data_IF_387303728207
#
_entry.id   IF_387303728207
#
_cell.length_a   1.000
_cell.length_b   1.000
_cell.length_c   1.000
_cell.angle_alpha   90.00
_cell.angle_beta   90.00
_cell.angle_gamma   90.00
#
_symmetry.space_group_name_H-M   'P 1'
#
loop_
_entity.id
_entity.type
_entity.pdbx_description
1 polymer ?
#
# COMPACT_ATOMS: atom_id res chain seq x y z
N UNK A 1 -42.74 0.04 45.29
CA UNK A 1 -43.33 -1.52 45.40
C UNK A 1 -43.67 -2.36 44.29
N UNK A 2 -42.80 -3.25 44.55
CA UNK A 2 -43.29 -4.77 43.72
C UNK A 2 -42.84 -4.89 42.48
N UNK A 3 -42.01 -5.68 41.75
CA UNK A 3 -42.36 -6.44 40.50
C UNK A 3 -42.61 -7.93 41.09
N UNK A 4 -42.91 -8.88 39.69
CA UNK A 4 -43.56 -9.28 38.71
C UNK A 4 -44.16 -10.40 38.49
N UNK A 5 -45.06 -10.79 37.61
CA UNK A 5 -46.04 -12.11 37.49
C UNK A 5 -45.77 -12.23 36.30
N UNK A 6 -45.18 -13.31 35.47
CA UNK A 6 -45.35 -14.07 34.75
C UNK A 6 -46.31 -14.57 34.08
N UNK A 7 -46.53 -14.67 32.66
CA UNK A 7 -47.56 -16.10 32.04
C UNK A 7 -46.34 -16.13 30.94
N UNK A 8 -46.04 -17.26 31.25
CA UNK A 8 -45.54 -18.73 29.67
C UNK A 8 -46.15 -18.72 28.95
N UNK A 9 -46.70 -18.54 27.82
CA UNK A 9 -47.23 -19.76 26.71
C UNK A 9 -46.66 -20.60 26.44
N UNK A 10 -47.14 -21.71 26.31
CA UNK A 10 -46.25 -23.02 25.68
C UNK A 10 -47.13 -23.56 24.57
N UNK A 11 -46.84 -23.76 23.60
CA UNK A 11 -47.08 -24.55 22.56
C UNK A 11 -47.99 -24.01 21.45
N UNK A 12 -47.78 -24.34 20.10
CA UNK A 12 -48.33 -24.79 19.20
C UNK A 12 -46.96 -25.03 17.95
N UNK A 13 -46.52 -26.13 17.80
CA UNK A 13 -45.79 -26.83 16.47
C UNK A 13 -46.93 -26.63 15.47
N UNK A 14 -46.18 -26.26 13.97
CA UNK A 14 -47.12 -26.72 13.04
C UNK A 14 -46.18 -27.92 12.37
N UNK A 15 -46.85 -29.51 12.13
CA UNK A 15 -46.35 -30.55 12.02
C UNK A 15 -46.09 -30.49 10.75
N UNK A 16 -45.08 -31.74 10.68
CA UNK A 16 -45.00 -31.90 9.12
C UNK A 16 -45.73 -32.90 8.62
N UNK A 17 -45.96 -32.35 7.22
CA UNK A 17 -46.90 -32.98 6.28
C UNK A 17 -45.48 -34.58 6.17
N UNK A 18 -45.96 -35.58 6.47
CA UNK A 18 -45.26 -36.69 5.77
C UNK A 18 -45.85 -37.30 4.69
N UNK A 19 -45.56 -36.77 3.39
CA UNK A 19 -46.04 -37.84 2.54
C UNK A 19 -45.82 -39.52 2.53
N UNK A 20 -46.93 -40.41 3.53
CA UNK A 20 -46.88 -41.79 2.91
C UNK A 20 -47.01 -42.23 1.65
N UNK A 21 -46.27 -42.42 0.89
CA UNK A 21 -46.82 -43.29 -0.36
C UNK A 21 -46.97 -44.51 -0.24
N UNK A 22 -48.19 -44.78 -0.10
CA UNK A 22 -49.04 -46.00 -0.35
C UNK A 22 -48.68 -46.91 -1.63
N UNK A 23 -48.51 -48.22 -0.82
CA UNK A 23 -48.09 -49.08 -1.92
C UNK A 23 -49.33 -49.19 -2.81
N UNK A 24 -50.09 -49.58 -3.46
CA UNK A 24 -51.01 -49.88 -4.78
C UNK A 24 -50.58 -50.63 -5.62
N UNK A 25 -50.44 -51.90 -5.55
CA UNK A 25 -50.04 -52.80 -6.63
C UNK A 25 -50.91 -52.67 -8.10
N UNK A 26 -50.30 -52.23 -9.24
CA UNK A 26 -51.31 -52.39 -10.44
C UNK A 26 -50.28 -53.35 -10.83
N UNK A 27 -50.69 -53.99 -11.83
CA UNK A 27 -50.80 -55.25 -12.62
C UNK A 27 -50.00 -55.12 -13.77
N UNK A 28 -48.92 -55.68 -14.74
CA UNK A 28 -49.00 -55.39 -16.00
C UNK A 28 -49.83 -55.05 -17.00
N UNK A 29 -50.09 -54.20 -17.59
CA UNK A 29 -50.35 -54.61 -19.16
C UNK A 29 -49.76 -53.91 -19.89
N UNK A 30 -48.96 -53.12 -20.97
CA UNK A 30 -48.96 -52.30 -22.37
C UNK A 30 -47.41 -52.04 -21.91
N UNK A 31 -46.58 -52.96 -22.47
CA UNK A 31 -45.66 -52.37 -23.29
C UNK A 31 -45.85 -51.97 -24.65
N UNK A 32 -45.49 -50.48 -24.61
CA UNK A 32 -44.73 -50.15 -25.64
C UNK A 32 -44.05 -49.00 -26.15
N UNK A 33 -43.18 -48.09 -26.52
CA UNK A 33 -41.99 -48.73 -26.74
C UNK A 33 -40.86 -48.03 -26.34
N UNK A 34 -39.40 -48.32 -25.57
CA UNK A 34 -38.29 -47.54 -25.45
C UNK A 34 -38.21 -47.21 -26.86
N UNK A 35 -37.80 -45.91 -26.33
CA UNK A 35 -36.90 -45.04 -27.67
C UNK A 35 -36.16 -45.95 -28.23
N UNK A 36 -35.88 -46.50 -29.35
CA UNK A 36 -34.59 -47.61 -29.59
C UNK A 36 -33.70 -46.47 -29.32
N UNK A 37 -33.02 -46.81 -28.48
CA UNK A 37 -31.65 -46.64 -28.08
C UNK A 37 -30.83 -47.34 -29.62
N UNK A 38 -30.74 -47.15 -30.58
CA UNK A 38 -30.27 -47.30 -31.55
C UNK A 38 -28.87 -47.60 -31.36
N UNK A 39 -28.46 -49.01 -31.21
CA UNK A 39 -26.82 -49.05 -31.07
C UNK A 39 -25.95 -48.68 -31.97
N UNK A 40 -25.98 -47.32 -31.64
CA UNK A 40 -24.86 -46.29 -33.06
C UNK A 40 -23.62 -47.11 -32.33
N UNK A 41 -22.65 -47.43 -33.24
CA UNK A 41 -21.27 -47.93 -33.13
C UNK A 41 -20.84 -46.90 -32.79
N UNK A 42 -19.86 -47.16 -31.87
CA UNK A 42 -18.83 -46.18 -30.82
C UNK A 42 -18.71 -45.45 -32.14
N UNK A 43 -17.97 -45.75 -33.74
CA UNK A 43 -17.43 -45.02 -34.84
C UNK A 43 -18.61 -43.84 -34.81
N UNK A 44 -20.16 -44.46 -35.23
CA UNK A 44 -21.36 -43.26 -35.31
C UNK A 44 -20.85 -42.51 -34.68
N UNK A 45 -20.62 -42.59 -33.10
CA UNK A 45 -21.22 -41.35 -32.13
C UNK A 45 -19.90 -40.89 -32.31
N UNK A 46 -18.64 -41.20 -32.14
CA UNK A 46 -17.35 -40.61 -32.59
C UNK A 46 -17.46 -39.99 -33.91
N UNK A 47 -18.28 -40.32 -34.77
CA UNK A 47 -18.46 -39.69 -36.49
C UNK A 47 -19.19 -38.27 -36.08
N UNK A 48 -20.70 -38.69 -35.52
CA UNK A 48 -21.01 -37.34 -34.97
C UNK A 48 -20.31 -36.45 -34.02
N UNK A 49 -19.34 -36.22 -33.30
CA UNK A 49 -18.72 -35.92 -32.43
C UNK A 49 -17.74 -35.08 -33.10
N UNK A 50 -17.21 -35.53 -34.19
CA UNK A 50 -16.42 -35.21 -35.41
C UNK A 50 -17.21 -34.12 -36.17
N UNK A 51 -18.09 -34.43 -36.54
CA UNK A 51 -19.12 -33.44 -37.55
C UNK A 51 -19.87 -32.27 -36.70
N UNK A 52 -19.81 -32.69 -35.69
CA UNK A 52 -20.43 -31.59 -34.42
C UNK A 52 -18.84 -29.96 -34.21
N UNK A 53 -18.30 -31.11 -33.94
CA UNK A 53 -16.78 -30.40 -33.55
C UNK A 53 -16.81 -29.64 -34.85
N UNK A 54 -16.69 -29.94 -36.18
CA UNK A 54 -16.07 -29.49 -37.48
C UNK A 54 -17.31 -28.24 -37.93
N UNK A 55 -18.92 -28.50 -37.22
CA UNK A 55 -19.76 -27.30 -37.71
C UNK A 55 -19.74 -26.53 -36.87
N UNK A 56 -19.11 -26.45 -35.10
CA UNK A 56 -18.66 -25.73 -34.28
C UNK A 56 -17.40 -25.24 -34.41
N UNK A 57 -16.86 -25.32 -35.48
CA UNK A 57 -15.26 -25.10 -35.77
C UNK A 57 -15.43 -23.83 -37.29
N UNK A 58 -16.39 -24.34 -38.03
CA UNK A 58 -16.78 -23.45 -39.22
C UNK A 58 -17.50 -22.22 -38.23
N UNK A 59 -17.21 -21.14 -39.18
CA UNK A 59 -17.63 -19.67 -38.76
C UNK A 59 -18.79 -19.67 -39.44
N UNK A 60 -19.83 -19.03 -38.32
CA UNK A 60 -21.47 -18.74 -39.11
C UNK A 60 -21.56 -17.91 -40.08
N UNK A 61 -21.08 -17.94 -40.96
CA UNK A 61 -20.62 -17.26 -42.63
C UNK A 61 -21.02 -18.59 -43.14
N UNK A 62 -20.48 -19.62 -42.98
CA UNK A 62 -20.51 -21.10 -43.70
C UNK A 62 -21.57 -21.33 -43.62
N UNK A 63 -22.36 -21.36 -41.86
CA UNK A 63 -23.68 -22.05 -42.23
C UNK A 63 -24.51 -21.14 -42.52
N UNK A 64 -24.19 -19.36 -43.12
CA UNK A 64 -25.39 -19.08 -43.50
C UNK A 64 -25.08 -19.06 -45.37
N UNK A 65 -23.95 -20.00 -46.03
CA UNK A 65 -23.86 -19.82 -46.98
C UNK A 65 -25.07 -21.34 -47.43
N UNK A 66 -24.55 -22.31 -46.69
CA UNK A 66 -25.48 -23.43 -46.86
C UNK A 66 -27.14 -23.43 -46.93
N UNK A 67 -27.17 -22.21 -45.89
CA UNK A 67 -28.36 -21.76 -45.88
C UNK A 67 -29.28 -21.68 -47.40
N UNK A 68 -28.30 -20.75 -48.28
CA UNK A 68 -28.58 -20.63 -49.07
C UNK A 68 -28.50 -20.74 -50.24
N UNK A 69 -27.94 -21.78 -50.26
CA UNK A 69 -27.75 -23.15 -51.48
C UNK A 69 -28.24 -23.93 -51.62
N UNK A 70 -29.31 -24.63 -50.84
CA UNK A 70 -30.34 -26.11 -50.14
C UNK A 70 -32.05 -25.19 -50.19
N UNK A 71 -32.63 -25.33 -51.11
CA UNK A 71 -33.90 -24.53 -50.66
C UNK A 71 -34.91 -25.43 -49.64
N UNK A 72 -34.57 -26.89 -49.57
CA UNK A 72 -35.33 -27.68 -49.25
C UNK A 72 -34.63 -27.44 -47.10
N UNK A 73 -33.42 -27.05 -47.35
CA UNK A 73 -33.47 -27.13 -45.53
C UNK A 73 -33.86 -25.65 -45.44
N UNK A 74 -34.02 -24.49 -45.78
CA UNK A 74 -34.47 -23.53 -45.48
C UNK A 74 -36.61 -24.11 -45.45
N UNK A 75 -36.41 -24.71 -46.11
CA UNK A 75 -38.09 -25.21 -45.91
C UNK A 75 -38.61 -25.73 -44.68
N UNK A 76 -37.41 -26.62 -44.07
CA UNK A 76 -37.34 -26.96 -43.27
C UNK A 76 -37.04 -26.38 -41.90
N UNK A 77 -36.28 -25.05 -41.89
CA UNK A 77 -35.47 -24.23 -40.93
C UNK A 77 -36.61 -23.64 -40.52
N UNK A 78 -37.36 -22.96 -41.73
CA UNK A 78 -38.71 -22.06 -41.47
C UNK A 78 -40.22 -22.78 -40.86
N UNK A 79 -40.20 -23.56 -40.50
CA UNK A 79 -40.82 -24.25 -40.17
C UNK A 79 -40.86 -24.69 -38.42
N UNK A 80 -39.66 -24.45 -38.21
CA UNK A 80 -38.73 -24.41 -36.66
C UNK A 80 -38.51 -23.39 -36.15
N UNK A 81 -38.63 -22.00 -37.50
CA UNK A 81 -38.02 -20.43 -37.43
C UNK A 81 -39.62 -20.27 -36.81
N UNK A 82 -39.87 -19.90 -35.46
CA UNK A 82 -41.31 -19.50 -35.40
C UNK A 82 -40.91 -18.35 -34.55
N UNK A 83 -40.72 -16.90 -35.56
CA UNK A 83 -40.77 -15.84 -34.19
C UNK A 83 -41.55 -15.77 -32.68
N UNK A 84 -40.89 -15.95 -31.73
CA UNK A 84 -40.85 -15.81 -30.43
C UNK A 84 -42.61 -15.16 -30.29
N UNK A 85 -43.03 -14.81 -30.91
CA UNK A 85 -43.87 -13.48 -30.90
C UNK A 85 -45.16 -14.71 -31.29
N UNK A 86 -45.53 -15.50 -31.86
CA UNK A 86 -46.73 -15.87 -32.90
C UNK A 86 -47.02 -17.35 -31.84
N UNK A 87 -46.18 -17.83 -31.08
CA UNK A 87 -47.26 -18.92 -29.91
C UNK A 87 -48.87 -18.45 -29.33
N UNK A 88 -49.77 -18.95 -29.62
CA UNK A 88 -50.99 -18.52 -29.27
C UNK A 88 -50.87 -18.38 -28.00
N UNK A 89 -50.28 -18.65 -27.14
CA UNK A 89 -50.15 -18.71 -25.58
C UNK A 89 -49.44 -17.75 -24.84
N UNK A 90 -48.32 -16.82 -25.89
CA UNK A 90 -47.19 -15.91 -25.05
C UNK A 90 -47.61 -14.76 -24.10
N UNK A 91 -48.49 -14.10 -24.90
CA UNK A 91 -49.57 -13.07 -23.94
C UNK A 91 -50.37 -14.00 -22.65
N UNK A 92 -50.31 -14.79 -22.45
CA UNK A 92 -50.92 -15.65 -21.04
C UNK A 92 -49.74 -16.17 -20.86
N UNK A 93 -49.13 -16.85 -21.40
CA UNK A 93 -47.78 -17.10 -20.39
C UNK A 93 -47.05 -15.85 -19.59
N UNK A 94 -46.61 -15.06 -20.52
CA UNK A 94 -46.02 -14.15 -20.24
C UNK A 94 -46.85 -13.01 -18.91
N UNK A 95 -48.37 -12.78 -18.97
CA UNK A 95 -49.53 -12.94 -17.60
C UNK A 95 -49.26 -13.88 -16.33
N UNK A 96 -48.86 -15.16 -16.46
CA UNK A 96 -48.68 -15.74 -15.70
C UNK A 96 -47.44 -15.37 -14.88
N UNK A 97 -46.33 -15.21 -15.59
CA UNK A 97 -45.03 -14.72 -15.46
C UNK A 97 -44.95 -13.76 -14.30
N UNK A 98 -45.84 -12.63 -15.27
CA UNK A 98 -45.83 -11.45 -14.10
C UNK A 98 -46.81 -11.80 -12.75
N UNK A 99 -47.26 -12.46 -12.81
CA UNK A 99 -48.26 -12.17 -11.80
C UNK A 99 -47.70 -13.13 -10.35
N UNK A 100 -46.04 -13.75 -10.76
CA UNK A 100 -45.78 -14.73 -9.81
C UNK A 100 -45.22 -13.65 -8.80
N UNK A 101 -45.17 -14.75 -7.45
CA UNK A 101 -45.10 -13.97 -6.26
C UNK A 101 -43.79 -13.63 -6.30
N UNK A 102 -42.88 -14.29 -6.84
CA UNK A 102 -41.13 -14.06 -6.78
C UNK A 102 -41.07 -12.73 -7.25
N UNK A 103 -41.41 -12.65 -8.47
CA UNK A 103 -41.21 -11.42 -8.97
C UNK A 103 -41.68 -10.06 -8.00
N UNK A 104 -42.56 -10.15 -7.24
CA UNK A 104 -43.20 -9.18 -6.21
C UNK A 104 -41.93 -8.60 -5.22
N UNK A 105 -41.62 -9.69 -4.71
CA UNK A 105 -40.60 -9.58 -3.63
C UNK A 105 -39.18 -9.58 -4.26
N UNK A 106 -38.70 -10.26 -5.01
CA UNK A 106 -36.93 -10.27 -5.41
C UNK A 106 -37.13 -9.05 -6.56
N UNK A 107 -36.27 -8.26 -6.04
CA UNK A 107 -36.13 -7.00 -6.93
C UNK A 107 -34.87 -7.77 -8.30
N UNK A 108 -34.39 -8.48 -8.08
CA UNK A 108 -32.91 -9.07 -9.14
C UNK A 108 -34.20 -10.26 -10.24
N UNK A 109 -35.07 -10.81 -9.35
CA UNK A 109 -35.87 -11.46 -10.26
C UNK A 109 -36.82 -10.90 -11.43
N UNK A 110 -37.07 -9.62 -10.86
CA UNK A 110 -38.00 -8.25 -11.87
C UNK A 110 -37.21 -7.94 -12.70
N UNK A 111 -35.92 -7.63 -12.14
CA UNK A 111 -35.12 -7.00 -13.16
C UNK A 111 -34.59 -8.07 -14.71
N UNK A 112 -34.64 -9.37 -14.41
CA UNK A 112 -34.65 -10.25 -15.30
C UNK A 112 -35.43 -10.40 -15.67
N UNK A 113 -36.84 -9.92 -15.16
CA UNK A 113 -37.83 -10.62 -15.98
C UNK A 113 -37.60 -9.14 -17.20
N UNK A 114 -37.26 -7.79 -16.73
CA UNK A 114 -37.87 -6.70 -17.58
C UNK A 114 -36.50 -6.51 -18.46
N UNK A 115 -35.81 -7.45 -18.22
CA UNK A 115 -34.19 -7.48 -19.36
C UNK A 115 -34.85 -7.91 -20.48
N UNK A 116 -34.31 -6.94 -21.42
CA UNK A 116 -34.30 -7.70 -22.59
C UNK A 116 -33.53 -8.94 -23.62
N UNK A 117 -34.10 -9.63 -23.51
CA UNK A 117 -33.60 -11.10 -24.07
C UNK A 117 -32.05 -10.46 -24.85
N UNK A 118 -30.94 -11.53 -24.50
CA UNK A 118 -30.10 -10.96 -25.16
C UNK A 118 -30.61 -11.65 -26.83
N UNK A 119 -29.56 -10.48 -27.88
CA UNK A 119 -30.09 -10.55 -29.11
C UNK A 119 -28.65 -11.37 -29.82
N UNK A 120 -27.28 -11.22 -28.97
CA UNK A 120 -26.46 -11.40 -29.94
C UNK A 120 -25.05 -10.45 -29.44
N UNK A 121 -25.74 -8.97 -29.85
CA UNK A 121 -24.71 -7.82 -29.51
C UNK A 121 -25.37 -7.44 -28.09
N UNK A 122 -24.31 -6.87 -27.51
CA UNK A 122 -24.91 -6.02 -26.41
C UNK A 122 -25.39 -4.75 -26.50
N UNK A 123 -26.10 -4.13 -25.99
CA UNK A 123 -26.36 -2.24 -25.95
C UNK A 123 -25.32 -1.55 -25.18
N UNK A 124 -25.44 -0.46 -26.17
CA UNK A 124 -23.66 0.57 -25.73
C UNK A 124 -24.41 0.94 -24.55
N UNK A 125 -25.50 0.93 -23.81
CA UNK A 125 -26.46 1.28 -22.46
C UNK A 125 -25.60 0.30 -21.35
N UNK A 126 -25.95 -0.81 -22.03
CA UNK A 126 -25.70 -2.06 -21.05
C UNK A 126 -24.00 -2.12 -20.51
N UNK A 127 -23.14 -2.40 -21.75
CA UNK A 127 -21.71 -2.16 -21.93
C UNK A 127 -21.39 -0.85 -20.56
N UNK A 128 -22.18 0.36 -21.32
CA UNK A 128 -21.63 1.40 -20.34
C UNK A 128 -21.69 1.35 -18.71
N UNK A 129 -23.08 0.58 -18.58
CA UNK A 129 -23.42 0.37 -16.78
C UNK A 129 -22.33 -0.73 -16.45
N UNK A 130 -21.99 -1.67 -17.90
CA UNK A 130 -20.69 -2.72 -17.10
C UNK A 130 -19.79 -1.85 -16.74
N UNK A 131 -19.01 -1.52 -17.30
CA UNK A 131 -17.77 -0.68 -16.61
C UNK A 131 -17.74 0.77 -15.73
N UNK A 132 -19.26 1.40 -15.50
CA UNK A 132 -19.44 1.75 -14.62
C UNK A 132 -19.55 0.83 -13.22
N UNK A 133 -19.99 0.05 -13.19
CA UNK A 133 -20.29 -1.13 -12.22
C UNK A 133 -19.08 -1.45 -12.10
N UNK A 134 -17.67 -1.96 -12.72
CA UNK A 134 -16.78 -2.81 -12.62
C UNK A 134 -15.49 -1.42 -12.12
N UNK A 135 -15.95 -0.29 -12.78
CA UNK A 135 -14.95 0.59 -11.93
C UNK A 135 -15.07 1.22 -10.65
N UNK A 136 -16.19 1.04 -9.79
CA UNK A 136 -16.62 0.94 -8.60
C UNK A 136 -15.51 -0.25 -7.48
N UNK A 137 -15.01 0.00 -6.93
CA UNK A 137 -14.67 -1.30 -5.63
C UNK A 137 -15.92 -1.54 -4.67
N UNK A 138 -15.85 -2.45 -5.31
CA UNK A 138 -16.89 -3.29 -4.30
C UNK A 138 -17.38 -2.98 -2.77
N UNK A 139 -18.04 -2.15 -2.09
CA UNK A 139 -18.70 -1.55 -1.08
C UNK A 139 -17.77 -3.31 -0.02
N UNK A 140 -16.89 -2.52 1.28
CA UNK A 140 -16.37 -3.56 2.38
C UNK A 140 -17.39 -3.92 2.76
N UNK A 141 -18.72 -3.70 2.92
CA UNK A 141 -19.70 -4.21 3.64
C UNK A 141 -21.31 -4.79 2.98
N UNK A 142 -20.89 -4.96 1.93
CA UNK A 142 -22.44 -5.99 1.52
C UNK A 142 -22.47 -6.85 2.15
N UNK A 143 -23.81 -6.83 2.64
CA UNK A 143 -24.45 -8.16 3.19
C UNK A 143 -24.38 -9.04 2.26
N UNK A 144 -24.87 -9.07 0.74
CA UNK A 144 -24.17 -10.38 0.25
C UNK A 144 -22.67 -10.95 -0.03
N UNK A 145 -22.01 -9.96 0.17
CA UNK A 145 -20.50 -10.16 0.38
C UNK A 145 -20.29 -10.59 1.47
N UNK A 146 -20.83 -11.22 2.55
CA UNK A 146 -20.68 -11.72 3.88
C UNK A 146 -21.38 -12.94 3.70
N UNK A 147 -21.95 -13.15 2.55
CA UNK A 147 -22.78 -14.55 2.23
C UNK A 147 -21.74 -15.36 1.45
N UNK A 148 -20.77 -14.62 0.61
CA UNK A 148 -19.76 -15.84 -0.03
C UNK A 148 -18.50 -15.96 0.91
N UNK A 149 -17.99 -15.13 1.86
CA UNK A 149 -16.79 -15.27 2.69
C UNK A 149 -17.07 -16.71 3.56
N UNK A 150 -16.57 -17.51 3.19
CA UNK A 150 -16.33 -18.85 3.33
C UNK A 150 -16.20 -18.98 4.75
N UNK A 151 -17.40 -18.96 5.60
CA UNK A 151 -17.62 -18.59 7.17
C UNK A 151 -17.16 -20.12 7.24
N UNK A 152 -16.07 -19.43 8.65
CA UNK A 152 -15.16 -21.23 9.38
C UNK A 152 -16.44 -21.92 10.36
N UNK A 153 -16.60 -23.28 9.62
CA UNK A 153 -17.53 -24.32 10.02
C UNK A 153 -17.49 -24.23 11.18
N UNK A 154 -18.99 -24.53 12.29
CA UNK A 154 -18.83 -24.21 13.58
C UNK A 154 -18.59 -25.94 13.87
N UNK A 155 -18.22 -25.90 14.99
CA UNK A 155 -17.44 -27.39 15.49
C UNK A 155 -18.62 -28.30 15.52
N UNK A 156 -20.09 -28.26 15.45
CA UNK A 156 -21.13 -29.01 15.40
C UNK A 156 -20.80 -29.39 13.70
N UNK A 157 -21.29 -28.78 13.01
CA UNK A 157 -21.05 -28.59 11.30
C UNK A 157 -19.16 -29.63 10.78
N UNK A 158 -18.59 -29.24 11.49
CA UNK A 158 -17.47 -30.07 10.97
C UNK A 158 -17.74 -31.52 11.73
N UNK A 159 -18.13 -31.38 12.73
CA UNK A 159 -18.22 -32.83 12.96
C UNK A 159 -19.45 -33.64 12.38
N UNK A 160 -20.46 -33.17 11.88
CA UNK A 160 -21.56 -33.48 10.77
C UNK A 160 -20.35 -33.96 9.36
N UNK A 161 -19.47 -32.59 8.38
CA UNK A 161 -18.84 -33.28 7.88
C UNK A 161 -17.48 -33.97 8.07
N UNK A 162 -17.17 -34.06 8.99
CA UNK A 162 -16.13 -35.32 9.26
C UNK A 162 -16.57 -36.57 9.70
N UNK A 163 -17.99 -36.59 9.62
CA UNK A 163 -19.18 -38.03 9.96
C UNK A 163 -19.02 -37.90 8.08
N UNK A 164 -19.76 -37.32 7.47
CA UNK A 164 -20.23 -37.40 6.40
C UNK A 164 -19.10 -37.65 5.04
N UNK A 165 -17.87 -37.50 5.56
CA UNK A 165 -16.26 -37.83 4.53
C UNK A 165 -16.13 -38.99 5.24
N UNK A 166 -16.25 -39.55 6.33
CA UNK A 166 -15.79 -40.60 7.04
C UNK A 166 -17.03 -41.94 6.50
N UNK A 167 -18.20 -41.60 5.91
CA UNK A 167 -19.40 -42.28 5.39
C UNK A 167 -19.33 -42.57 3.93
N UNK A 168 -18.91 -41.40 3.14
CA UNK A 168 -18.07 -41.54 1.61
C UNK A 168 -16.48 -42.29 1.66
N UNK A 169 -15.89 -42.20 2.58
CA UNK A 169 -15.07 -42.94 2.83
C UNK A 169 -15.20 -44.45 2.82
N UNK A 170 -15.78 -44.78 3.94
CA UNK A 170 -16.57 -46.31 3.89
C UNK A 170 -17.23 -47.06 2.89
N UNK A 171 -18.35 -45.77 2.13
CA UNK A 171 -19.13 -46.96 0.83
C UNK A 171 -17.84 -46.45 -0.09
N UNK A 172 -16.99 -45.77 -0.77
CA UNK A 172 -15.91 -46.18 -1.77
C UNK A 172 -14.65 -46.65 -1.30
N UNK A 173 -14.04 -47.09 -0.11
CA UNK A 173 -13.15 -48.23 0.62
C UNK A 173 -13.20 -49.08 -0.45
N UNK A 174 -12.59 -49.69 -1.33
CA UNK A 174 -12.07 -50.71 -1.50
C UNK A 174 -11.93 -52.07 -0.68
N UNK A 175 -13.08 -53.23 -1.19
CA UNK A 175 -12.89 -54.40 -0.21
C UNK A 175 -11.85 -55.29 -0.65
N UNK A 176 -10.74 -54.62 -0.19
CA UNK A 176 -9.39 -55.44 -0.48
C UNK A 176 -7.95 -54.53 -0.27
N UNK A 177 -7.62 -54.88 1.25
CA UNK A 177 -6.70 -54.32 1.36
C UNK A 177 -5.08 -54.39 0.93
N UNK A 178 -4.70 -54.63 -0.39
CA UNK A 178 -3.44 -54.98 -0.47
C UNK A 178 -3.19 -54.41 -1.95
N UNK A 179 -3.38 -53.07 -2.09
CA UNK A 179 -2.63 -52.94 -3.09
C UNK A 179 -2.61 -51.14 -3.24
N UNK A 180 -2.54 -50.10 -2.39
CA UNK A 180 -2.43 -48.95 -1.99
C UNK A 180 -1.68 -48.57 -3.13
N UNK A 181 -0.24 -48.59 -3.29
CA UNK A 181 0.93 -47.90 -3.56
C UNK A 181 0.43 -48.32 -5.06
N UNK A 182 0.57 -48.81 -5.34
CA UNK A 182 0.56 -49.31 -7.19
C UNK A 182 -0.70 -48.64 -7.79
N UNK A 183 -2.05 -49.10 -7.43
CA UNK A 183 -2.83 -48.49 -7.72
C UNK A 183 -3.07 -46.25 -7.52
N UNK A 184 -2.25 -45.64 -6.84
CA UNK A 184 -2.57 -44.24 -6.46
C UNK A 184 -1.58 -43.89 -7.64
N UNK A 185 -0.39 -44.95 -7.80
CA UNK A 185 0.88 -44.35 -8.64
C UNK A 185 0.25 -44.53 -10.62
N UNK A 186 -0.72 -45.24 -10.40
CA UNK A 186 -1.13 -45.55 -11.64
C UNK A 186 -2.86 -44.52 -11.80
N UNK A 187 -3.20 -44.10 -11.15
CA UNK A 187 -4.41 -43.17 -11.18
C UNK A 187 -3.27 -41.34 -11.32
N UNK A 188 -2.11 -41.68 -10.64
CA UNK A 188 -1.58 -40.06 -10.58
C UNK A 188 -1.08 -40.22 -12.04
N UNK A 189 -0.25 -42.03 -12.85
CA UNK A 189 0.01 -41.47 -13.95
C UNK A 189 -1.51 -40.94 -15.42
N UNK A 190 -2.05 -41.78 -15.24
CA UNK A 190 -3.64 -41.48 -16.03
C UNK A 190 -4.14 -39.96 -15.97
N UNK A 191 -3.91 -39.44 -14.79
CA UNK A 191 -4.14 -37.69 -14.36
C UNK A 191 -3.34 -37.20 -15.12
N UNK A 192 -1.81 -37.46 -15.02
CA UNK A 192 -0.63 -36.64 -15.86
C UNK A 192 -0.80 -37.13 -17.10
N UNK A 193 -1.14 -38.22 -17.94
CA UNK A 193 -1.83 -38.20 -19.52
C UNK A 193 -2.56 -37.65 -19.72
N UNK A 194 -3.80 -37.26 -19.03
CA UNK A 194 -5.09 -37.06 -19.51
C UNK A 194 -4.95 -35.19 -18.63
N UNK A 195 -4.14 -34.41 -18.03
CA UNK A 195 -4.14 -33.26 -17.72
C UNK A 195 -3.03 -33.08 -18.78
N UNK A 196 -1.84 -33.26 -18.76
CA UNK A 196 -0.66 -33.03 -20.19
C UNK A 196 -0.57 -33.45 -21.71
N UNK A 197 -1.54 -34.44 -21.70
CA UNK A 197 -1.90 -34.55 -23.18
C UNK A 197 -0.52 -35.63 -24.02
N UNK A 198 -0.73 -36.04 -24.93
CA UNK A 198 -0.15 -36.61 -25.92
C UNK A 198 1.44 -35.78 -26.54
N UNK A 199 1.13 -33.85 -26.26
CA UNK A 199 2.10 -33.74 -26.10
C UNK A 199 3.44 -33.73 -25.84
N UNK A 200 3.28 -34.34 -24.37
CA UNK A 200 4.17 -34.21 -23.43
C UNK A 200 5.11 -35.45 -23.21
N UNK A 201 4.22 -36.22 -24.18
CA UNK A 201 5.02 -37.74 -23.90
C UNK A 201 5.94 -37.92 -25.08
N UNK A 202 5.69 -37.19 -26.11
CA UNK A 202 6.33 -37.30 -28.02
C UNK A 202 7.38 -36.47 -28.10
N UNK A 203 7.81 -36.26 -26.92
CA UNK A 203 9.11 -35.38 -27.37
C UNK A 203 10.21 -35.40 -26.19
N UNK A 204 11.13 -36.32 -26.23
CA UNK A 204 11.98 -36.28 -25.34
C UNK A 204 13.36 -35.60 -26.06
N UNK A 205 13.73 -35.01 -27.27
CA UNK A 205 14.65 -35.07 -28.05
C UNK A 205 14.63 -33.18 -28.41
N UNK A 206 13.74 -32.01 -28.46
CA UNK A 206 13.68 -31.02 -28.87
C UNK A 206 12.52 -30.28 -28.66
N UNK A 207 12.33 -29.48 -27.46
CA UNK A 207 12.41 -28.37 -26.42
C UNK A 207 13.20 -28.48 -24.95
N UNK A 208 14.52 -28.10 -25.45
CA UNK A 208 15.27 -28.35 -24.01
C UNK A 208 15.50 -26.49 -23.24
N UNK A 209 14.60 -26.04 -23.47
CA UNK A 209 14.26 -24.36 -22.88
C UNK A 209 12.94 -24.71 -21.95
N UNK A 210 11.98 -25.53 -21.99
CA UNK A 210 10.58 -25.52 -22.01
C UNK A 210 10.60 -26.70 -20.50
N UNK A 211 11.84 -27.58 -20.56
CA UNK A 211 12.38 -28.29 -19.55
C UNK A 211 13.16 -28.11 -19.01
N UNK A 212 13.71 -26.54 -18.84
CA UNK A 212 14.86 -26.33 -17.61
C UNK A 212 13.56 -25.44 -16.95
N UNK A 213 12.55 -24.50 -18.30
CA UNK A 213 11.65 -23.51 -17.39
C UNK A 213 10.60 -24.05 -16.46
N UNK A 214 10.24 -25.61 -16.92
CA UNK A 214 9.55 -27.11 -16.23
C UNK A 214 10.09 -27.55 -14.32
N UNK A 215 11.35 -27.65 -14.91
CA UNK A 215 12.60 -28.09 -13.69
C UNK A 215 12.61 -26.95 -12.81
N UNK A 216 12.83 -26.03 -13.77
CA UNK A 216 12.69 -24.60 -12.47
C UNK A 216 11.71 -23.82 -11.81
N UNK A 217 10.61 -24.51 -12.50
CA UNK A 217 8.97 -23.98 -11.93
C UNK A 217 9.22 -25.29 -10.66
N UNK A 218 8.87 -26.51 -10.95
CA UNK A 218 9.45 -27.43 -9.51
C UNK A 218 10.43 -26.99 -8.65
N UNK A 219 11.58 -26.48 -9.01
CA UNK A 219 12.48 -26.62 -8.09
C UNK A 219 12.26 -25.10 -7.16
N UNK A 220 11.24 -23.77 -7.79
CA UNK A 220 10.96 -22.84 -7.55
C UNK A 220 9.83 -23.20 -5.98
N UNK A 221 8.55 -23.76 -7.09
CA UNK A 221 7.56 -23.72 -6.27
C UNK A 221 7.81 -25.01 -5.06
N UNK A 222 9.10 -25.91 -5.01
CA UNK A 222 9.42 -26.38 -4.12
C UNK A 222 10.16 -26.01 -2.61
N UNK A 223 10.65 -24.60 -3.41
CA UNK A 223 11.58 -24.06 -1.88
C UNK A 223 10.41 -22.37 -1.68
N UNK A 224 9.43 -22.56 -2.60
CA UNK A 224 8.47 -21.48 -1.51
C UNK A 224 7.70 -22.06 -0.88
N UNK A 225 7.58 -21.47 0.37
CA UNK A 225 6.60 -21.18 1.80
C UNK A 225 5.34 -21.17 1.04
N UNK A 226 4.28 -22.57 1.13
CA UNK A 226 3.35 -22.58 0.39
C UNK A 226 2.46 -21.31 1.49
N UNK A 227 2.58 -21.44 2.25
CA UNK A 227 1.60 -20.05 3.63
C UNK A 227 1.93 -19.03 3.36
N UNK A 228 3.30 -18.76 3.34
CA UNK A 228 3.40 -17.04 3.15
C UNK A 228 3.92 -16.51 1.65
N UNK A 229 3.99 -17.68 0.76
CA UNK A 229 4.34 -17.47 -0.70
C UNK A 229 5.76 -16.66 -0.78
N UNK A 230 6.64 -16.58 0.33
CA UNK A 230 8.04 -16.42 0.08
C UNK A 230 8.92 -17.62 0.09
N UNK A 231 10.10 -17.31 -0.53
CA UNK A 231 11.42 -17.72 -0.31
C UNK A 231 11.58 -17.94 1.30
N UNK A 232 12.74 -18.74 2.24
CA UNK A 232 12.86 -18.72 3.24
C UNK A 232 14.46 -19.05 3.32
N UNK A 233 15.00 -18.10 2.20
CA UNK A 233 16.90 -18.60 2.19
C UNK A 233 17.34 -16.83 2.94
N UNK A 234 18.45 -16.76 3.69
CA UNK A 234 19.11 -15.75 4.67
C UNK A 234 19.31 -15.08 3.68
N UNK A 235 19.67 -15.08 2.34
CA UNK A 235 19.75 -13.92 1.25
C UNK A 235 19.03 -13.19 1.15
N UNK A 236 17.61 -13.92 1.30
CA UNK A 236 16.10 -12.95 0.82
C UNK A 236 16.13 -12.02 1.68
N UNK A 237 16.71 -11.95 3.15
CA UNK A 237 16.44 -11.02 4.54
C UNK A 237 17.33 -9.88 3.66
N UNK A 238 18.24 -9.47 3.01
CA UNK A 238 19.09 -8.87 2.63
C UNK A 238 18.48 -8.11 1.31
N UNK A 239 17.82 -8.52 0.40
CA UNK A 239 17.26 -8.65 -0.49
C UNK A 239 15.90 -8.00 -0.55
N UNK A 240 15.15 -8.21 0.49
CA UNK A 240 13.85 -7.84 1.19
C UNK A 240 13.96 -7.01 2.02
N UNK A 241 13.30 -5.81 2.00
CA UNK A 241 12.94 -4.62 3.01
C UNK A 241 12.94 -5.15 4.59
N UNK A 242 13.36 -4.98 5.61
CA UNK A 242 12.95 -5.33 6.86
C UNK A 242 11.19 -5.21 6.95
N UNK A 243 10.41 -6.25 7.35
CA UNK A 243 9.05 -5.65 7.74
C UNK A 243 9.02 -4.71 8.38
N UNK A 244 8.12 -3.21 8.44
CA UNK A 244 7.54 -2.33 9.13
C UNK A 244 7.34 -2.79 10.47
N UNK A 245 7.91 -2.11 11.75
CA UNK A 245 7.32 -2.16 13.43
C UNK A 245 5.74 -2.13 13.12
N UNK A 246 4.78 -3.00 13.59
CA UNK A 246 3.62 -3.06 14.13
C UNK A 246 3.33 -1.62 14.79
N UNK A 247 4.11 -1.70 15.67
CA UNK A 247 4.04 -0.30 16.39
C UNK A 247 4.29 0.83 15.93
N UNK A 248 5.05 1.09 14.90
CA UNK A 248 5.08 2.18 13.96
C UNK A 248 4.40 2.32 12.98
N UNK A 249 3.31 0.95 12.77
CA UNK A 249 1.77 1.21 12.11
C UNK A 249 1.07 1.44 12.90
N UNK A 250 0.97 1.61 14.11
CA UNK A 250 -0.05 2.19 14.63
C UNK A 250 -0.80 3.55 14.69
N UNK A 251 0.62 4.37 14.87
CA UNK A 251 0.79 5.94 14.75
C UNK A 251 0.44 6.74 12.99
N UNK A 252 0.53 5.60 12.18
CA UNK A 252 0.89 6.21 10.40
C UNK A 252 -0.50 6.70 10.39
N UNK A 253 -1.14 7.12 10.95
CA UNK A 253 -2.47 8.09 10.65
C UNK A 253 -2.12 8.86 11.23
N UNK A 254 -1.42 9.32 12.13
CA UNK A 254 -1.29 10.34 12.97
C UNK A 254 0.35 11.22 12.27
N UNK A 255 0.11 12.53 11.60
CA UNK A 255 0.64 13.62 11.18
C UNK A 255 1.81 14.31 12.38
N UNK A 256 1.40 14.31 13.36
CA UNK A 256 1.90 15.12 14.30
C UNK A 256 3.39 13.76 14.79
N UNK A 257 2.84 12.34 14.92
CA UNK A 257 3.63 11.59 15.19
C UNK A 257 5.46 11.26 14.10
N UNK A 258 4.25 11.46 12.51
CA UNK A 258 5.90 11.47 11.82
C UNK A 258 6.18 12.89 11.64
N UNK A 259 5.91 13.95 12.28
CA UNK A 259 6.46 15.37 12.20
C UNK A 259 7.72 14.90 13.41
N UNK A 260 7.53 14.70 14.42
CA UNK A 260 8.43 14.26 15.61
C UNK A 260 9.57 13.32 15.17
N UNK A 261 9.44 12.17 14.42
CA UNK A 261 10.21 11.47 14.50
C UNK A 261 10.74 11.93 12.83
N UNK A 262 10.94 12.92 11.72
CA UNK A 262 11.18 13.85 10.84
C UNK A 262 12.16 14.56 11.66
N UNK A 263 11.63 15.76 12.54
CA UNK A 263 12.59 16.26 13.28
C UNK A 263 13.64 15.50 14.64
N UNK A 264 13.57 13.84 14.66
CA UNK A 264 14.30 13.31 15.31
C UNK A 264 15.57 13.15 14.38
N UNK A 265 14.88 12.65 13.27
CA UNK A 265 15.83 11.76 12.01
C UNK A 265 16.71 12.68 11.52
N UNK A 266 16.40 13.98 11.45
CA UNK A 266 16.89 14.64 10.44
C UNK A 266 17.58 15.84 11.64
N UNK A 267 17.96 15.61 12.89
CA UNK A 267 18.03 16.32 13.89
C UNK A 267 17.55 17.84 14.05
N UNK A 268 16.71 18.02 13.52
CA UNK A 268 16.42 19.61 12.91
C UNK A 268 15.72 19.97 13.91
N UNK A 269 15.90 20.95 14.76
CA UNK A 269 15.26 21.81 15.83
C UNK A 269 14.08 22.67 15.25
N UNK A 270 12.89 22.56 15.64
CA UNK A 270 12.06 23.78 15.28
C UNK A 270 12.42 25.20 15.58
N UNK A 271 11.80 25.90 14.37
CA UNK A 271 12.69 27.25 14.14
C UNK A 271 12.97 28.02 15.70
N UNK A 272 11.55 27.78 16.65
CA UNK A 272 11.43 28.67 16.97
C UNK A 272 12.54 28.35 18.71
N UNK A 273 12.98 27.01 18.55
CA UNK A 273 14.15 26.51 19.53
C UNK A 273 15.52 27.33 18.77
N UNK A 274 15.73 27.18 17.39
CA UNK A 274 16.84 27.18 17.16
C UNK A 274 17.05 28.97 17.37
N UNK A 275 15.84 30.08 17.38
CA UNK A 275 15.64 30.96 17.63
C UNK A 275 16.37 31.70 19.22
N UNK A 276 15.30 30.71 20.08
CA UNK A 276 16.00 30.68 21.40
C UNK A 276 17.18 30.59 21.71
N UNK A 277 17.75 29.47 21.65
CA UNK A 277 19.37 29.03 21.46
C UNK A 277 20.30 30.11 21.07
N UNK A 278 19.99 30.80 19.76
CA UNK A 278 20.80 31.82 19.11
C UNK A 278 20.57 33.65 20.32
N UNK A 279 19.20 33.41 20.51
CA UNK A 279 19.04 34.50 21.87
C UNK A 279 19.71 34.66 22.73
N UNK A 280 19.72 33.15 23.11
CA UNK A 280 20.32 32.94 24.70
C UNK A 280 21.91 33.06 24.50
N UNK A 281 22.90 32.69 23.20
CA UNK A 281 24.04 32.68 22.71
C UNK A 281 24.29 34.53 22.71
N UNK A 282 23.32 35.17 22.12
CA UNK A 282 23.57 37.22 21.94
C UNK A 282 23.37 37.69 23.47
N UNK A 283 23.00 37.14 23.89
CA UNK A 283 22.51 37.56 25.24
C UNK A 283 23.78 37.48 26.49
N UNK A 284 24.36 35.98 25.98
CA UNK A 284 25.20 35.59 27.21
C UNK A 284 26.44 36.44 26.69
N UNK A 285 27.09 36.73 25.30
CA UNK A 285 27.77 36.93 24.50
C UNK A 285 27.89 38.98 24.64
N UNK A 286 27.19 39.46 24.53
CA UNK A 286 26.78 40.80 25.15
C UNK A 286 26.80 41.16 26.92
N UNK A 287 26.32 40.04 27.72
CA UNK A 287 26.92 40.13 28.76
C UNK A 287 28.13 40.10 29.28
N UNK A 288 28.95 39.02 28.38
CA UNK A 288 30.24 39.00 28.53
C UNK A 288 31.14 40.33 27.94
N UNK A 289 31.02 40.57 26.95
CA UNK A 289 31.63 41.91 26.40
C UNK A 289 30.90 42.98 27.47
N UNK A 290 30.17 43.52 27.85
CA UNK A 290 29.82 44.57 29.41
C UNK A 290 30.69 44.17 30.10
N UNK A 291 30.76 43.10 30.76
CA UNK A 291 31.64 42.78 31.88
C UNK A 291 33.59 42.98 31.68
N UNK A 292 33.56 42.99 30.27
CA UNK A 292 34.77 43.06 29.47
C UNK A 292 34.95 44.32 29.58
N UNK A 293 34.20 45.36 29.28
CA UNK A 293 34.21 46.61 29.08
C UNK A 293 33.91 47.21 30.37
N UNK A 294 33.70 47.20 31.61
CA UNK A 294 34.06 47.28 33.02
C UNK A 294 35.08 46.73 33.48
N UNK A 295 35.84 45.47 32.99
CA UNK A 295 37.11 45.16 33.51
C UNK A 295 38.07 46.14 32.98
N UNK A 296 38.19 46.55 31.97
CA UNK A 296 39.22 47.21 30.85
C UNK A 296 39.63 48.95 31.09
N UNK A 297 37.92 48.84 31.27
CA UNK A 297 37.27 50.61 31.70
C UNK A 297 37.07 50.88 33.26
N UNK A 298 37.18 51.70 34.06
CA UNK A 298 36.95 52.30 35.34
C UNK A 298 35.41 52.61 35.18
N UNK A 299 35.49 53.88 33.69
CA UNK A 299 34.46 54.16 33.77
C UNK A 299 33.87 54.11 32.10
N UNK A 300 32.94 53.91 31.67
CA UNK A 300 32.22 54.16 30.54
C UNK A 300 31.96 54.95 29.50
N UNK A 301 32.48 55.48 28.67
CA UNK A 301 32.43 56.53 27.76
C UNK A 301 31.06 56.50 27.02
N UNK A 302 30.28 57.71 26.83
CA UNK A 302 29.85 57.93 26.00
C UNK A 302 29.41 57.57 24.84
N UNK A 303 30.43 56.93 24.66
CA UNK A 303 30.38 55.92 22.84
C UNK A 303 29.99 54.59 23.15
N UNK A 304 30.61 53.92 24.47
CA UNK A 304 30.38 52.77 24.92
C UNK A 304 28.83 52.33 25.25
N UNK A 305 28.24 53.53 25.64
CA UNK A 305 26.61 53.98 26.66
C UNK A 305 25.99 53.68 25.22
N UNK A 306 26.27 54.45 24.07
CA UNK A 306 25.51 54.44 22.65
C UNK A 306 25.46 53.12 22.52
N UNK A 307 26.87 52.25 22.34
CA UNK A 307 26.98 51.03 22.12
C UNK A 307 25.65 50.13 22.89
N UNK A 308 25.87 50.00 23.98
CA UNK A 308 25.32 49.03 24.75
C UNK A 308 23.43 49.26 24.26
N UNK A 309 23.25 50.85 24.27
CA UNK A 309 21.81 50.78 24.16
C UNK A 309 21.36 50.75 22.73
N UNK A 310 22.24 50.28 21.62
CA UNK A 310 21.62 49.97 20.19
C UNK A 310 21.63 48.50 20.51
N UNK A 311 22.57 47.78 20.93
CA UNK A 311 22.41 46.52 21.13
C UNK A 311 21.73 46.11 22.37
N UNK A 312 21.29 46.87 22.90
CA UNK A 312 20.00 46.43 23.92
C UNK A 312 18.93 46.03 22.58
N UNK A 313 18.70 47.42 22.00
CA UNK A 313 17.27 47.82 21.02
C UNK A 313 17.22 46.63 20.06
N UNK A 314 18.64 45.67 19.55
CA UNK A 314 18.53 44.75 18.70
C UNK A 314 18.29 43.87 19.44
N UNK A 315 18.63 43.49 20.53
CA UNK A 315 18.51 42.32 21.03
C UNK A 315 16.67 42.36 21.63
N UNK A 316 16.23 43.26 22.15
CA UNK A 316 14.71 43.38 22.01
C UNK A 316 14.06 43.18 21.05
N UNK A 317 14.22 43.39 20.14
CA UNK A 317 13.77 43.26 18.77
C UNK A 317 13.97 41.43 18.78
N UNK A 318 14.83 40.61 18.99
CA UNK A 318 14.83 39.46 18.90
C UNK A 318 14.14 38.51 19.75
N UNK A 319 14.07 39.48 20.89
CA UNK A 319 13.25 38.71 21.77
C UNK A 319 11.83 38.73 21.50
N UNK A 320 11.49 40.30 20.41
CA UNK A 320 10.09 40.37 20.42
C UNK A 320 9.36 39.19 19.36
N UNK A 321 10.48 38.93 18.24
CA UNK A 321 10.62 37.64 17.45
C UNK A 321 10.56 36.97 17.85
N UNK A 322 11.28 36.19 18.86
CA UNK A 322 11.16 35.14 19.59
C UNK A 322 9.97 35.03 19.81
N UNK A 323 9.24 35.85 21.14
CA UNK A 323 8.24 35.56 21.89
C UNK A 323 7.07 35.48 20.72
N UNK A 324 6.98 36.03 19.32
CA UNK A 324 5.60 36.13 18.74
C UNK A 324 5.82 34.17 17.91
N UNK A 325 6.87 34.10 17.86
CA UNK A 325 7.26 32.34 17.41
C UNK A 325 7.16 31.35 18.75
N UNK A 326 7.41 31.46 20.10
CA UNK A 326 6.97 30.92 21.36
C UNK A 326 5.51 29.98 21.08
N UNK A 327 5.23 29.22 21.02
CA UNK A 327 4.13 28.29 21.39
C UNK A 327 3.67 28.39 22.83
N UNK A 328 4.60 28.61 24.17
CA UNK A 328 4.53 29.26 25.28
C UNK A 328 4.34 30.51 25.95
N UNK A 329 3.50 30.73 26.66
CA UNK A 329 3.65 32.08 27.15
C UNK A 329 5.17 31.83 28.28
N UNK A 330 4.75 30.87 28.57
CA UNK A 330 5.98 30.07 29.95
C UNK A 330 7.44 30.25 29.41
N UNK A 331 7.67 30.30 27.90
CA UNK A 331 8.74 29.92 26.87
C UNK A 331 9.09 31.46 26.69
N UNK A 332 8.35 32.71 27.11
CA UNK A 332 8.32 33.93 26.82
C UNK A 332 9.92 34.37 27.29
N UNK A 333 10.75 35.79 26.90
CA UNK A 333 11.67 36.17 27.44
C UNK A 333 11.33 37.66 27.44
N UNK A 334 11.86 37.97 28.67
CA UNK A 334 11.58 39.72 28.88
C UNK A 334 12.25 40.38 28.55
N UNK A 335 12.24 41.92 28.06
CA UNK A 335 13.07 42.52 27.21
C UNK A 335 14.09 42.84 28.68
N UNK A 336 15.18 43.79 27.92
CA UNK A 336 16.68 43.85 28.37
C UNK A 336 16.38 45.44 28.80
N UNK A 337 16.10 45.85 29.99
CA UNK A 337 16.51 47.20 30.59
C UNK A 337 18.05 47.57 30.22
N UNK A 338 18.82 48.43 30.18
CA UNK A 338 19.75 49.55 29.87
C UNK A 338 20.64 49.56 31.50
N UNK A 339 20.11 50.11 32.11
CA UNK A 339 19.99 50.53 33.41
C UNK A 339 20.38 49.32 34.40
N UNK A 340 19.68 48.33 34.35
CA UNK A 340 19.38 47.15 35.38
C UNK A 340 21.08 46.37 34.48
N UNK A 341 21.36 46.22 32.92
CA UNK A 341 22.20 45.43 32.90
C UNK A 341 23.16 45.93 32.88
N UNK A 342 24.04 47.51 32.72
CA UNK A 342 25.01 47.95 33.53
C UNK A 342 25.13 47.73 34.68
N UNK A 343 24.22 47.90 35.65
CA UNK A 343 24.66 47.73 37.44
C UNK A 343 24.93 45.67 37.67
N UNK A 344 24.29 45.12 36.66
CA UNK A 344 24.50 43.86 36.98
C UNK A 344 25.86 43.15 36.30
N UNK A 345 26.31 44.17 34.99
CA UNK A 345 27.73 44.09 34.81
C UNK A 345 28.41 44.78 35.48
N UNK A 346 28.49 45.38 36.28
CA UNK A 346 29.22 46.24 36.92
C UNK A 346 29.29 45.39 38.40
N UNK A 347 28.46 44.83 39.08
CA UNK A 347 28.47 43.87 40.31
C UNK A 347 29.41 42.68 40.06
N UNK A 348 29.34 42.17 38.69
CA UNK A 348 29.74 41.49 38.51
C UNK A 348 31.35 41.12 38.00
N UNK A 349 31.79 42.48 37.36
CA UNK A 349 33.29 42.72 37.18
C UNK A 349 33.77 43.01 38.69
N UNK A 350 33.10 43.62 39.73
CA UNK A 350 33.74 44.01 40.94
C UNK A 350 33.96 42.15 41.10
N UNK A 351 33.01 41.72 41.30
CA UNK A 351 33.47 40.00 42.01
C UNK A 351 34.28 39.21 40.98
N UNK A 352 34.35 39.41 39.79
CA UNK A 352 34.85 38.81 39.50
C UNK A 352 35.95 39.62 38.32
N UNK A 353 36.71 40.20 38.56
CA UNK A 353 37.94 40.63 37.50
C UNK A 353 38.30 39.87 36.69
N UNK A 354 37.69 39.43 35.32
CA UNK A 354 38.54 39.31 34.62
C UNK A 354 40.02 39.67 34.19
N UNK A 355 40.81 38.68 34.20
CA UNK A 355 41.90 39.49 33.83
C UNK A 355 41.87 39.48 32.01
N UNK A 356 42.30 40.51 31.59
CA UNK A 356 42.56 40.50 30.29
C UNK A 356 43.00 39.15 29.50
N UNK A 357 42.11 38.57 28.81
CA UNK A 357 43.09 37.67 27.74
C UNK A 357 44.00 37.78 27.37
N UNK A 358 45.71 36.86 27.23
CA UNK A 358 46.41 36.91 26.53
C UNK A 358 45.98 37.91 24.71
N UNK A 359 46.26 38.55 24.21
CA UNK A 359 46.23 38.63 23.34
C UNK A 359 46.90 37.58 22.04
N UNK A 360 45.93 36.35 22.17
CA UNK A 360 46.48 35.62 21.36
C UNK A 360 47.07 35.81 19.65
N UNK A 361 48.37 36.43 19.40
CA UNK A 361 48.45 37.21 18.02
C UNK A 361 48.06 35.65 17.29
N UNK A 362 46.69 35.15 17.06
CA UNK A 362 46.06 34.65 16.07
C UNK A 362 46.56 35.14 14.81
N UNK A 363 48.02 34.52 14.44
CA UNK A 363 48.15 34.48 12.89
C UNK A 363 47.15 34.07 11.99
N UNK A 364 45.97 35.15 11.37
CA UNK A 364 45.27 34.96 10.47
C UNK A 364 45.98 34.17 9.57
N UNK A 365 45.77 32.87 9.16
CA UNK A 365 46.26 31.96 8.50
C UNK A 365 44.86 32.22 7.60
N UNK A 366 45.43 32.73 6.67
CA UNK A 366 44.43 33.51 5.49
C UNK A 366 43.47 32.32 4.66
N UNK A 367 42.58 32.87 4.20
CA UNK A 367 41.51 31.76 3.50
C UNK A 367 42.32 31.08 2.43
N UNK A 368 43.11 31.24 2.24
CA UNK A 368 44.14 30.89 0.91
C UNK A 368 45.22 29.57 1.23
N UNK A 369 45.79 29.12 2.78
CA UNK A 369 46.00 28.13 2.90
C UNK A 369 45.55 26.74 2.83
N UNK A 370 44.75 26.64 1.68
CA UNK A 370 43.84 25.22 1.29
C UNK A 370 43.75 25.31 0.31
N UNK A 371 44.69 25.66 -0.72
CA UNK A 371 45.23 25.41 -1.57
C UNK A 371 46.92 25.47 -2.06
N UNK A 372 47.71 24.92 -1.89
CA UNK A 372 48.98 24.38 -2.21
C UNK A 372 49.95 24.25 -1.73
N UNK A 373 50.83 23.13 -1.62
CA UNK A 373 52.42 22.91 -1.45
C UNK A 373 53.26 23.86 -0.31
N UNK A 374 53.92 23.34 0.24
CA UNK A 374 54.84 22.11 0.19
C UNK A 374 56.22 22.21 0.58
N UNK A 375 56.69 22.10 1.57
CA UNK A 375 58.08 22.03 1.70
C UNK A 375 58.86 23.34 2.50
N UNK A 376 59.16 22.84 3.32
CA UNK A 376 60.83 23.02 3.60
C UNK A 376 61.57 24.09 4.86
N UNK A 377 62.13 23.82 5.92
CA UNK A 377 63.00 24.23 6.53
C UNK A 377 63.21 25.62 6.89
N UNK A 378 63.67 25.98 8.40
CA UNK A 378 64.71 26.80 8.87
C UNK A 378 65.09 27.95 8.65
N UNK A 379 64.25 29.30 9.39
CA UNK A 379 65.92 30.39 9.79
C UNK A 379 65.09 31.36 11.18
N UNK A 380 66.00 31.12 11.99
CA UNK A 380 66.15 32.31 12.74
C UNK A 380 66.52 33.87 12.08
N UNK A 381 65.55 34.51 12.36
CA UNK A 381 66.50 36.04 12.72
C UNK A 381 65.46 37.06 13.40
N UNK A 382 65.68 37.95 14.10
CA UNK A 382 64.66 39.12 15.22
C UNK A 382 64.75 40.20 14.20
N UNK A 383 63.28 40.05 14.17
CA UNK A 383 62.83 41.53 13.40
C UNK A 383 62.34 42.03 14.57
N UNK A 384 62.83 43.66 14.56
CA UNK A 384 62.69 44.15 15.39
C UNK A 384 60.86 45.63 15.44
N UNK A 385 60.62 45.64 16.65
CA UNK A 385 59.38 46.17 17.02
C UNK A 385 59.23 47.30 16.54
N UNK A 386 58.36 47.65 15.53
CA UNK A 386 58.35 49.12 15.23
C UNK A 386 57.16 49.54 15.81
N UNK A 387 57.97 50.59 17.10
CA UNK A 387 56.38 51.13 17.86
C UNK A 387 55.31 52.00 17.06
N UNK A 388 54.33 51.60 16.64
CA UNK A 388 53.40 52.98 16.03
C UNK A 388 52.71 53.75 16.71
N UNK A 389 52.75 54.67 16.68
CA UNK A 389 52.06 55.82 17.54
C UNK A 389 50.76 55.85 16.97
N UNK A 390 49.85 56.15 18.17
CA UNK A 390 48.39 55.59 17.54
C UNK A 390 47.69 57.23 17.35
N UNK A 391 48.69 58.18 17.04
CA UNK A 391 48.31 59.14 16.95
C UNK A 391 48.42 59.73 15.13
N UNK A 392 48.54 59.41 14.21
CA UNK A 392 48.77 59.37 12.45
C UNK A 392 47.69 58.76 11.57
N UNK A 393 47.21 59.67 11.25
CA UNK A 393 45.74 59.11 10.13
C UNK A 393 46.57 58.08 9.15
N UNK A 394 45.80 56.66 9.08
CA UNK A 394 46.29 55.62 8.47
C UNK A 394 46.30 55.98 7.14
N UNK A 395 46.02 56.88 6.44
CA UNK A 395 45.70 56.86 4.91
C UNK A 395 46.41 58.27 4.29
N UNK A 396 47.45 58.53 5.36
CA UNK A 396 48.74 59.52 4.82
C UNK A 396 50.13 58.49 4.84
N UNK A 397 49.97 57.46 5.50
CA UNK A 397 51.26 56.37 5.04
C UNK A 397 51.17 55.66 4.44
N UNK A 398 50.03 54.92 3.46
CA UNK A 398 49.53 53.97 2.35
C UNK A 398 50.32 54.48 1.14
N UNK A 399 50.01 55.98 0.94
CA UNK A 399 50.54 56.89 -0.04
C UNK A 399 51.86 56.72 -0.05
N UNK A 400 52.53 57.13 1.07
CA UNK A 400 53.92 57.35 1.10
C UNK A 400 54.76 55.91 0.76
N UNK A 401 54.16 55.10 1.33
CA UNK A 401 54.64 53.18 1.14
C UNK A 401 54.78 52.93 -0.36
N UNK A 402 53.62 53.42 -0.90
CA UNK A 402 53.34 53.02 -2.54
C UNK A 402 54.34 53.82 -3.44
N UNK A 403 54.54 55.03 -2.98
CA UNK A 403 55.52 55.83 -3.53
C UNK A 403 56.89 55.77 -3.28
N UNK A 404 57.09 55.25 -2.28
CA UNK A 404 58.52 54.79 -2.01
C UNK A 404 59.40 53.83 -2.57
N UNK A 405 57.92 52.56 -2.80
CA UNK A 405 58.57 51.33 -3.37
C UNK A 405 58.37 51.51 -5.46
N UNK A 406 58.01 53.48 -5.71
CA UNK A 406 58.01 53.12 -7.24
C UNK A 406 59.18 54.31 -7.04
N UNK A 407 59.77 54.62 -6.27
CA UNK A 407 61.15 55.11 -6.37
C UNK A 407 62.36 54.72 -5.90
N UNK A 408 62.43 53.41 -5.36
CA UNK A 408 62.97 52.15 -5.04
C UNK A 408 63.11 51.35 -6.47
N UNK A 409 62.83 52.09 -7.18
CA UNK A 409 62.73 50.64 -8.52
C UNK A 409 63.96 52.05 -10.01
N UNK A 410 64.94 52.81 -9.69
CA UNK A 410 65.60 53.17 -10.74
C UNK A 410 66.57 53.31 -10.16
#
# INVERSE_FOLDING_TARGET
MLQPLLKRRLSLYPWRHVYARNYSNKQSQNAEPASEQEVTSAIVDRMKQILEEKISSQSASTIQTMKRTDESLNQILSKYDTPSTSLPNSKQASSYIRSEPILAHNKHAKDIYNSIPWSGAESVYDSNLRMIVDSKPKPINDPASIAYKKRNPTKNEKLAMARDISLDYKVNKPQGGKNKDTDDDGFREMYRERLLGPSMLLNHSSTSVDFVEMLAGNKINAKIDQTTGKFETDDMQKVRGKPLEKQHLVNCTDSNYFMNQVLNKQEVLPPWIESQQNLNRNIAQFRENLVEMWSKSKQLHESDLKYIETKINLINQEIRNYNLQCPSVSGHKFKLDKEKEIEQAFKKASENPRKPKPIEDKITSGFLDIFGGGGGANSASPRQSIHIDRNSDPKLNVWQAIKDVFSLGK
#
